data_IF_386961840777
#
_entry.id   IF_386961840777
#
_cell.length_a   1.000
_cell.length_b   1.000
_cell.length_c   1.000
_cell.angle_alpha   90.00
_cell.angle_beta   90.00
_cell.angle_gamma   90.00
#
_symmetry.space_group_name_H-M   'P 1'
#
loop_
_entity.id
_entity.type
_entity.pdbx_description
1 polymer ?
#
# COMPACT_ATOMS: atom_id res chain seq x y z
N UNK A 1 2.48 0.25 -20.84
CA UNK A 1 1.62 -1.14 -19.88
C UNK A 1 1.37 -2.00 -20.51
N UNK A 2 2.33 -2.79 -21.06
CA UNK A 2 1.83 -4.55 -21.86
C UNK A 2 0.90 -5.58 -20.64
N UNK A 3 -0.26 -5.40 -20.79
CA UNK A 3 -1.59 -6.15 -20.11
C UNK A 3 -0.72 -7.61 -20.51
N UNK A 4 -0.31 -9.02 -19.49
CA UNK A 4 -0.19 -9.83 -20.08
C UNK A 4 -2.12 -10.24 -19.29
N UNK A 5 -2.59 -11.41 -20.84
CA UNK A 5 -3.67 -11.44 -20.17
C UNK A 5 -3.72 -12.99 -19.82
N UNK A 6 -2.72 -13.29 -19.09
CA UNK A 6 -2.45 -14.86 -18.11
C UNK A 6 -3.17 -14.87 -17.07
N UNK A 7 -3.99 -15.77 -16.84
CA UNK A 7 -5.42 -15.95 -15.71
C UNK A 7 -4.25 -15.89 -14.49
N UNK A 8 -2.81 -16.07 -13.82
CA UNK A 8 -2.06 -16.26 -12.96
C UNK A 8 -1.32 -14.65 -12.41
N UNK A 9 -2.00 -13.32 -13.12
CA UNK A 9 -1.56 -12.32 -12.40
C UNK A 9 -1.99 -12.08 -10.67
N UNK A 10 -0.42 -11.31 -10.44
CA UNK A 10 -0.86 -11.27 -8.60
C UNK A 10 -1.80 -9.94 -8.88
N UNK A 11 -3.12 -10.11 -8.08
CA UNK A 11 -3.88 -9.14 -7.86
C UNK A 11 -4.25 -8.69 -6.32
N UNK A 12 -4.54 -7.46 -5.86
CA UNK A 12 -5.25 -7.08 -4.77
C UNK A 12 -6.77 -7.03 -5.33
N UNK A 13 -7.66 -6.46 -4.38
CA UNK A 13 -9.35 -6.12 -4.89
C UNK A 13 -9.36 -4.72 -3.57
N UNK A 14 -9.94 -4.75 -3.27
CA UNK A 14 -10.88 -4.34 -2.21
C UNK A 14 -9.36 -3.14 -1.68
N UNK A 15 -9.01 -2.41 -3.16
CA UNK A 15 -8.09 -1.33 -2.27
C UNK A 15 -8.70 0.00 -2.84
N UNK A 16 -8.77 1.02 -2.02
CA UNK A 16 -8.83 2.68 -2.13
C UNK A 16 -7.11 3.16 -3.07
N UNK A 17 -7.60 4.14 -3.22
CA UNK A 17 -6.65 4.78 -4.11
C UNK A 17 -6.40 6.20 -3.67
N UNK A 18 -5.01 6.85 -3.15
CA UNK A 18 -4.70 8.12 -2.98
C UNK A 18 -3.44 8.76 -3.74
N UNK A 19 -3.69 9.71 -4.33
CA UNK A 19 -4.55 11.09 -4.15
C UNK A 19 -5.85 10.48 -4.26
N UNK A 20 -6.97 11.10 -3.82
CA UNK A 20 -8.08 11.18 -4.03
C UNK A 20 -8.33 11.51 -5.44
N UNK A 21 -8.54 10.92 -6.56
CA UNK A 21 -8.70 11.48 -8.13
C UNK A 21 -10.20 11.89 -7.95
N UNK A 22 -11.39 11.55 -7.80
CA UNK A 22 -12.62 11.82 -7.52
C UNK A 22 -13.06 12.01 -6.31
N UNK A 23 -13.75 12.69 -6.58
CA UNK A 23 -14.68 13.62 -5.30
C UNK A 23 -14.96 12.54 -3.58
N UNK A 24 -15.59 11.29 -4.66
CA UNK A 24 -15.86 10.49 -3.56
C UNK A 24 -14.65 8.86 -4.20
N UNK A 25 -14.72 8.21 -2.74
CA UNK A 25 -13.59 7.17 -2.52
C UNK A 25 -14.26 5.95 -3.54
N UNK A 26 -13.86 5.27 -4.25
CA UNK A 26 -14.46 4.49 -4.89
C UNK A 26 -13.01 2.84 -4.75
N UNK A 27 -13.44 1.99 -4.32
CA UNK A 27 -12.20 0.97 -4.86
C UNK A 27 -11.92 0.37 -5.68
N UNK A 28 -10.96 -1.04 -5.75
CA UNK A 28 -10.76 -1.21 -6.97
C UNK A 28 -9.78 -2.21 -7.29
N UNK A 29 -9.09 -2.64 -7.93
CA UNK A 29 -8.30 -3.67 -7.98
C UNK A 29 -7.03 -2.98 -8.53
N UNK A 30 -5.53 -3.61 -8.00
CA UNK A 30 -3.95 -3.43 -8.68
C UNK A 30 -3.86 -5.20 -9.10
N UNK A 31 -3.62 -4.88 -10.04
CA UNK A 31 -2.81 -6.42 -10.87
C UNK A 31 -1.70 -5.78 -10.97
N UNK A 32 -0.68 -7.21 -11.23
CA UNK A 32 0.65 -6.77 -11.21
C UNK A 32 0.96 -7.83 -12.88
N UNK A 33 1.38 -6.73 -13.73
CA UNK A 33 2.12 -7.27 -15.07
C UNK A 33 3.47 -7.73 -15.49
N UNK A 34 3.54 -8.94 -15.70
CA UNK A 34 4.90 -9.38 -16.05
C UNK A 34 4.60 -10.30 -17.57
N UNK A 35 5.56 -9.87 -18.16
CA UNK A 35 5.45 -10.84 -19.39
C UNK A 35 6.77 -11.73 -19.72
N UNK A 36 6.60 -12.76 -19.56
CA UNK A 36 7.84 -13.53 -19.53
C UNK A 36 8.67 -13.42 -20.81
N UNK A 37 10.08 -13.62 -19.60
CA UNK A 37 11.54 -13.65 -20.76
C UNK A 37 12.13 -13.12 -21.43
N UNK A 38 11.11 -12.38 -22.37
CA UNK A 38 11.52 -11.77 -23.52
C UNK A 38 11.37 -10.18 -24.06
N UNK A 39 10.07 -9.79 -23.18
CA UNK A 39 10.07 -8.35 -23.76
C UNK A 39 9.84 -7.32 -22.58
N UNK A 40 11.49 -6.45 -23.10
CA UNK A 40 11.77 -5.12 -22.50
C UNK A 40 11.45 -4.87 -21.49
N UNK A 41 11.81 -4.93 -20.27
CA UNK A 41 11.54 -4.13 -18.90
C UNK A 41 10.97 -2.95 -18.70
N UNK A 42 10.98 -2.46 -19.89
CA UNK A 42 9.43 -0.88 -19.45
C UNK A 42 8.66 -1.05 -19.76
N UNK A 43 7.96 -2.73 -20.53
CA UNK A 43 6.72 -2.98 -20.53
C UNK A 43 5.66 -3.64 -19.28
N UNK A 44 6.64 -3.61 -18.11
CA UNK A 44 6.28 -4.28 -16.81
C UNK A 44 5.59 -3.39 -15.73
N UNK A 45 4.53 -3.79 -15.69
CA UNK A 45 4.40 -2.67 -14.27
C UNK A 45 2.87 -3.03 -13.52
N UNK A 46 1.98 -2.15 -12.63
CA UNK A 46 0.96 -2.65 -12.49
C UNK A 46 0.06 -1.34 -13.10
N UNK A 47 -1.19 -2.40 -12.74
CA UNK A 47 -2.49 -1.57 -13.44
C UNK A 47 -3.44 -1.63 -11.84
N UNK A 48 -3.90 -0.43 -11.71
CA UNK A 48 -5.14 -0.27 -10.62
C UNK A 48 -6.41 -0.09 -11.81
N UNK A 49 -7.23 -0.90 -11.44
CA UNK A 49 -8.50 -1.12 -11.85
C UNK A 49 -9.67 -0.38 -10.99
N UNK A 50 -10.62 0.97 -11.11
CA UNK A 50 -11.72 1.30 -9.85
C UNK A 50 -12.95 0.32 -10.26
N UNK A 51 -13.71 0.37 -9.53
CA UNK A 51 -15.41 -0.09 -9.78
C UNK A 51 -15.57 0.32 -10.78
N UNK A 52 -15.24 2.06 -11.37
CA UNK A 52 -15.88 2.50 -12.19
C UNK A 52 -15.09 2.08 -13.68
N UNK A 53 -14.12 1.59 -13.74
CA UNK A 53 -13.30 1.18 -15.21
C UNK A 53 -12.04 2.65 -14.94
N UNK A 54 -11.82 3.18 -14.14
CA UNK A 54 -11.57 4.30 -14.03
C UNK A 54 -9.56 3.48 -14.00
N UNK A 55 -8.48 4.07 -15.08
CA UNK A 55 -7.20 2.77 -14.68
C UNK A 55 -6.11 3.82 -14.73
N UNK A 56 -5.02 2.96 -13.65
CA UNK A 56 -4.21 3.72 -13.66
C UNK A 56 -2.82 2.98 -13.77
N UNK A 57 -2.02 3.37 -14.62
CA UNK A 57 -0.55 2.36 -15.02
C UNK A 57 0.60 2.81 -14.64
N UNK A 58 1.38 2.08 -13.59
CA UNK A 58 2.60 2.22 -13.06
C UNK A 58 3.83 2.15 -13.65
N UNK A 59 4.48 2.02 -13.91
CA UNK A 59 5.40 1.17 -14.52
C UNK A 59 6.92 0.62 -13.79
N UNK A 60 7.12 -0.77 -13.93
CA UNK A 60 8.20 -0.54 -12.81
C UNK A 60 9.53 -0.13 -13.19
N UNK A 61 9.86 0.41 -14.16
CA UNK A 61 10.99 1.27 -14.68
C UNK A 61 11.09 2.22 -14.27
N UNK A 62 9.96 2.98 -13.76
CA UNK A 62 9.40 4.53 -13.15
C UNK A 62 9.24 4.89 -11.87
N UNK A 63 9.45 3.21 -11.23
CA UNK A 63 9.04 3.36 -9.53
C UNK A 63 10.61 3.23 -9.02
N UNK A 64 10.96 4.73 -8.54
CA UNK A 64 11.64 5.04 -7.17
C UNK A 64 11.79 4.08 -6.16
N UNK A 65 10.90 3.96 -5.72
CA UNK A 65 10.47 3.35 -4.32
C UNK A 65 9.34 2.34 -4.12
N UNK A 66 9.44 1.38 -3.56
CA UNK A 66 8.19 0.67 -3.28
C UNK A 66 7.88 0.21 -1.76
N UNK A 67 7.27 0.51 -1.16
CA UNK A 67 7.07 -0.10 -0.21
C UNK A 67 5.54 -0.79 0.21
N UNK A 68 5.67 -1.91 0.89
CA UNK A 68 4.52 -2.34 1.53
C UNK A 68 4.59 -2.17 3.22
N UNK A 69 3.52 -1.47 3.72
CA UNK A 69 3.64 -1.48 4.71
C UNK A 69 2.18 -2.36 5.56
N UNK A 70 2.13 -3.83 6.35
CA UNK A 70 1.60 -4.56 7.29
C UNK A 70 0.37 -3.70 7.92
N UNK A 71 -0.40 -4.06 8.31
CA UNK A 71 -1.75 -3.62 9.74
C UNK A 71 -1.51 -3.93 10.69
N UNK A 72 -0.06 -3.77 11.22
CA UNK A 72 0.65 -4.53 12.64
C UNK A 72 0.92 -3.29 13.38
N UNK A 73 -0.29 -2.85 14.03
CA UNK A 73 -0.73 -1.35 14.89
C UNK A 73 -1.30 -0.75 13.91
N UNK A 74 -1.71 -0.75 13.23
CA UNK A 74 -1.86 0.41 11.74
C UNK A 74 -3.13 0.42 11.38
N UNK A 75 -4.05 1.44 11.27
CA UNK A 75 -5.28 1.45 11.03
C UNK A 75 -5.71 1.02 9.07
N UNK A 76 -4.61 0.98 8.49
CA UNK A 76 -4.64 1.37 6.96
C UNK A 76 -2.91 -0.27 7.04
N UNK A 77 -3.78 -0.99 5.72
CA UNK A 77 -2.66 -1.30 5.24
C UNK A 77 -2.59 -1.43 3.86
N UNK A 78 -1.22 -1.15 3.34
CA UNK A 78 -0.98 -0.26 1.59
C UNK A 78 0.40 -1.05 1.22
N UNK A 79 0.12 -0.72 -0.18
CA UNK A 79 1.36 -0.47 -0.96
C UNK A 79 1.44 1.11 -1.62
N UNK A 80 2.99 1.45 -1.39
CA UNK A 80 3.27 2.96 -1.79
C UNK A 80 3.86 3.07 -3.18
N UNK A 81 4.12 3.25 -3.89
CA UNK A 81 5.11 4.08 -4.72
C UNK A 81 5.35 5.02 -5.32
N UNK A 82 6.45 5.67 -4.77
CA UNK A 82 7.38 6.94 -5.26
C UNK A 82 8.09 6.99 -6.77
N UNK A 83 7.38 7.60 -7.77
CA UNK A 83 7.99 7.44 -8.89
C UNK A 83 8.67 8.37 -9.23
N UNK A 84 9.97 7.87 -10.58
CA UNK A 84 10.99 9.05 -10.45
C UNK A 84 10.51 10.05 -11.69
N UNK A 85 9.51 9.46 -12.47
CA UNK A 85 8.77 10.80 -13.13
C UNK A 85 7.14 10.85 -12.93
N UNK A 86 6.91 11.51 -12.93
CA UNK A 86 5.12 11.67 -12.19
C UNK A 86 4.06 11.71 -13.14
N UNK A 87 2.92 10.56 -12.77
CA UNK A 87 2.27 10.39 -13.95
C UNK A 87 1.21 11.25 -13.67
N UNK A 88 0.60 11.29 -15.08
CA UNK A 88 -0.51 12.28 -15.88
C UNK A 88 -2.17 11.38 -15.30
N UNK A 89 -2.70 12.23 -13.88
CA UNK A 89 -4.03 11.04 -13.90
C UNK A 89 -5.19 12.22 -14.39
N UNK A 90 -6.31 12.23 -14.93
CA UNK A 90 -7.35 13.35 -14.79
C UNK A 90 -6.68 15.03 -15.46
N UNK A 91 -6.13 15.84 -14.54
CA UNK A 91 -5.72 16.87 -14.67
C UNK A 91 -4.66 17.30 -14.11
N UNK A 92 -4.03 16.26 -13.20
CA UNK A 92 -2.79 16.70 -12.14
C UNK A 92 -2.21 15.44 -12.62
N UNK A 93 -0.76 16.02 -11.99
CA UNK A 93 0.67 15.20 -11.74
C UNK A 93 1.02 14.47 -10.60
N UNK A 94 1.04 13.30 -10.46
CA UNK A 94 1.42 12.69 -9.44
C UNK A 94 2.44 11.47 -9.38
N UNK A 95 3.16 12.22 -7.94
CA UNK A 95 4.61 11.70 -8.11
C UNK A 95 4.04 10.34 -7.08
N UNK A 96 3.80 10.37 -5.83
CA UNK A 96 3.21 9.15 -5.06
C UNK A 96 2.23 8.94 -5.07
N UNK A 97 1.71 8.01 -5.31
CA UNK A 97 0.90 7.00 -5.08
C UNK A 97 0.84 5.92 -4.03
N UNK A 98 -0.55 5.47 -3.73
CA UNK A 98 -0.58 4.11 -2.47
C UNK A 98 -2.02 4.08 -2.84
N UNK A 99 -1.92 2.32 -2.59
CA UNK A 99 -2.73 1.94 -2.85
C UNK A 99 -3.05 1.06 -1.58
N UNK A 100 -4.91 1.11 -0.81
CA UNK A 100 -4.63 0.76 0.38
C UNK A 100 -6.33 0.20 0.69
N UNK A 101 -6.28 -0.96 1.79
CA UNK A 101 -7.15 -1.20 2.67
C UNK A 101 -7.31 -0.76 3.89
N UNK A 102 -8.36 -0.48 4.77
CA UNK A 102 -8.38 0.36 5.83
C UNK A 102 -8.93 -0.84 6.57
N UNK A 103 -8.48 -1.17 8.21
CA UNK A 103 -8.40 -2.36 8.70
C UNK A 103 -8.88 -1.70 10.32
N UNK A 104 -10.08 -2.33 10.31
CA UNK A 104 -11.35 -2.21 11.26
C UNK A 104 -11.98 -0.53 11.56
N UNK A 105 -13.07 -0.60 11.60
CA UNK A 105 -14.07 0.52 12.17
C UNK A 105 -15.21 -0.32 12.29
N UNK A 106 -15.82 -1.43 13.24
CA UNK A 106 -17.18 -1.58 13.26
C UNK A 106 -16.72 -1.64 15.17
N UNK A 107 -18.05 -0.47 15.45
CA UNK A 107 -18.91 -0.23 16.41
C UNK A 107 -18.36 0.56 17.72
N UNK A 108 -18.85 1.83 18.64
CA UNK A 108 -19.44 1.78 19.42
C UNK A 108 -20.68 2.81 19.20
N UNK A 109 -21.87 2.34 19.54
CA UNK A 109 -23.29 2.93 19.55
C UNK A 109 -22.90 2.53 21.52
N UNK A 110 -22.52 3.37 22.14
CA UNK A 110 -22.69 3.32 23.11
C UNK A 110 -24.13 3.31 23.94
N UNK A 111 -24.56 2.33 24.03
CA UNK A 111 -25.72 1.97 24.63
C UNK A 111 -26.06 0.81 25.51
N UNK A 112 -25.68 0.70 26.57
CA UNK A 112 -26.36 0.48 27.93
C UNK A 112 -26.05 -1.20 28.03
N UNK A 113 -25.28 -2.40 27.85
CA UNK A 113 -25.85 -3.34 28.56
C UNK A 113 -24.12 -4.22 29.30
N UNK A 114 -24.16 -3.74 30.49
CA UNK A 114 -22.26 -3.83 30.75
C UNK A 114 -22.57 -5.26 31.53
N UNK A 115 -23.32 -6.37 31.19
CA UNK A 115 -22.92 -7.59 32.47
C UNK A 115 -22.87 -9.04 31.19
N UNK A 116 -23.16 -8.93 29.98
CA UNK A 116 -22.91 -9.90 28.72
C UNK A 116 -21.73 -9.81 28.33
N UNK A 117 -21.11 -8.24 28.13
CA UNK A 117 -19.59 -7.95 26.73
C UNK A 117 -18.69 -8.69 27.21
N UNK A 118 -18.22 -9.21 28.74
CA UNK A 118 -17.23 -9.83 28.08
C UNK A 118 -16.83 -11.15 27.22
N UNK A 119 -17.82 -11.99 26.98
CA UNK A 119 -17.60 -12.69 26.21
C UNK A 119 -17.80 -12.58 24.52
N UNK A 120 -18.73 -11.64 24.35
CA UNK A 120 -18.49 -11.42 23.03
C UNK A 120 -17.60 -10.25 23.03
N UNK A 121 -17.10 -9.35 23.58
CA UNK A 121 -15.35 -8.55 23.55
C UNK A 121 -14.54 -9.31 23.00
N UNK A 122 -13.82 -10.33 23.58
CA UNK A 122 -13.09 -11.47 23.22
C UNK A 122 -12.98 -11.92 21.99
N UNK A 123 -14.97 -12.19 21.67
CA UNK A 123 -14.60 -12.77 20.25
C UNK A 123 -14.58 -11.83 19.55
N UNK A 124 -15.04 -10.14 19.40
CA UNK A 124 -14.86 -9.66 18.44
C UNK A 124 -13.60 -9.52 18.35
N UNK A 125 -12.16 -9.30 19.57
CA UNK A 125 -10.64 -9.36 19.14
C UNK A 125 -10.04 -10.22 18.78
N UNK A 126 -10.46 -11.67 18.58
CA UNK A 126 -10.20 -12.59 17.79
C UNK A 126 -10.73 -12.52 16.39
N UNK A 127 -11.50 -12.32 16.34
CA UNK A 127 -12.32 -11.89 14.62
C UNK A 127 -11.32 -10.61 14.03
N UNK A 128 -11.10 -10.04 14.35
CA UNK A 128 -10.21 -8.65 14.33
C UNK A 128 -8.90 -9.14 13.93
N UNK A 129 -8.62 -10.04 15.09
CA UNK A 129 -6.75 -10.17 14.99
C UNK A 129 -6.65 -11.23 13.77
N UNK A 130 -7.69 -11.97 13.49
CA UNK A 130 -7.51 -13.00 12.49
C UNK A 130 -8.17 -12.13 10.88
N UNK A 131 -8.67 -11.54 11.00
CA UNK A 131 -8.66 -10.51 9.81
C UNK A 131 -7.59 -9.77 9.44
N UNK A 132 -6.71 -9.19 10.42
CA UNK A 132 -5.62 -8.64 10.46
C UNK A 132 -4.91 -9.63 9.47
N UNK A 133 -4.22 -10.38 10.33
CA UNK A 133 -3.38 -11.25 10.39
C UNK A 133 -3.87 -11.95 8.65
N UNK A 134 -4.84 -12.26 8.15
CA UNK A 134 -5.51 -13.23 6.67
C UNK A 134 -5.15 -11.40 5.63
N UNK A 135 -5.60 -10.76 6.10
CA UNK A 135 -5.12 -9.41 5.46
C UNK A 135 -3.58 -9.16 4.98
N UNK A 136 -2.95 -9.28 6.01
CA UNK A 136 -1.01 -9.00 5.77
C UNK A 136 -0.38 -10.32 4.87
N UNK A 137 -1.49 -11.55 4.99
CA UNK A 137 -0.74 -12.26 4.49
C UNK A 137 -1.35 -12.66 3.47
N UNK A 138 -2.42 -11.74 2.32
CA UNK A 138 -2.77 -12.26 1.10
C UNK A 138 -1.94 -10.95 0.64
N UNK A 139 -2.17 -9.67 1.44
CA UNK A 139 -0.85 -8.62 0.83
C UNK A 139 0.78 -8.85 0.58
N UNK A 140 1.27 -9.74 1.58
CA UNK A 140 2.43 -10.09 1.27
C UNK A 140 2.55 -11.19 0.24
N UNK A 141 1.22 -12.34 0.05
CA UNK A 141 1.41 -13.23 -0.83
C UNK A 141 1.30 -12.75 -2.27
N UNK A 142 1.08 -11.04 -2.26
CA UNK A 142 0.94 -10.42 -3.37
C UNK A 142 2.28 -10.13 -3.78
N UNK A 143 3.00 -9.17 -2.94
CA UNK A 143 4.30 -8.72 -3.17
C UNK A 143 5.65 -10.22 -3.55
N UNK A 144 5.50 -11.11 -2.35
CA UNK A 144 6.18 -12.42 -2.97
C UNK A 144 5.93 -12.81 -4.45
N UNK A 145 4.58 -12.80 -5.15
CA UNK A 145 4.50 -12.92 -6.25
C UNK A 145 5.21 -12.31 -7.58
N UNK A 146 4.94 -10.84 -6.87
CA UNK A 146 6.00 -9.67 -8.01
C UNK A 146 6.88 -10.02 -7.73
N UNK A 147 7.49 -10.20 -6.65
CA UNK A 147 9.59 -10.45 -6.59
C UNK A 147 9.55 -11.55 -7.59
N UNK A 148 8.88 -12.95 -7.19
CA UNK A 148 8.95 -13.64 -8.64
C UNK A 148 8.58 -13.86 -9.58
N UNK A 149 7.39 -13.34 -10.10
CA UNK A 149 7.48 -13.08 -11.47
C UNK A 149 8.59 -11.52 -12.05
N UNK A 150 9.13 -11.10 -11.25
CA UNK A 150 10.46 -10.04 -12.03
C UNK A 150 11.70 -10.97 -11.70
N UNK A 151 11.53 -12.13 -11.05
CA UNK A 151 12.76 -12.52 -11.29
C UNK A 151 14.12 -11.85 -9.99
N UNK A 152 13.27 -11.33 -9.03
CA UNK A 152 13.81 -10.73 -8.30
C UNK A 152 14.26 -9.37 -8.61
N UNK A 153 14.23 -9.04 -9.72
CA UNK A 153 14.62 -7.53 -10.07
C UNK A 153 13.61 -6.11 -9.64
N UNK A 154 12.85 -6.31 -8.76
CA UNK A 154 11.82 -6.04 -8.22
C UNK A 154 11.49 -6.15 -6.62
N UNK A 155 11.31 -5.28 -5.56
CA UNK A 155 11.34 -5.69 -4.77
C UNK A 155 10.37 -4.61 -3.61
N UNK A 156 9.50 -4.98 -2.74
CA UNK A 156 8.89 -3.93 -1.74
C UNK A 156 10.18 -3.59 -0.33
N UNK A 157 10.24 -2.52 -0.17
CA UNK A 157 10.62 -1.87 1.25
C UNK A 157 9.77 -1.78 2.67
N UNK A 158 10.06 -2.60 3.31
CA UNK A 158 8.89 -2.56 4.49
C UNK A 158 9.38 -2.00 6.02
N UNK A 159 8.82 -0.94 6.58
CA UNK A 159 8.90 -0.10 7.76
C UNK A 159 9.34 -0.96 8.77
N UNK A 160 10.31 -0.91 9.43
CA UNK A 160 10.85 -1.23 10.73
C UNK A 160 9.39 -0.66 11.60
N UNK A 161 8.60 -0.83 12.28
CA UNK A 161 7.71 -0.50 12.98
C UNK A 161 8.58 -0.60 14.55
N UNK A 162 8.69 -1.25 14.89
CA UNK A 162 9.93 -1.54 16.43
C UNK A 162 11.03 -0.21 16.65
N UNK A 163 11.16 0.50 14.96
CA UNK A 163 12.26 1.42 15.01
C UNK A 163 11.59 2.84 14.91
N UNK A 164 10.16 2.77 15.13
CA UNK A 164 9.77 3.90 14.70
C UNK A 164 9.91 5.03 15.83
N UNK A 165 9.86 6.28 15.51
CA UNK A 165 9.77 7.61 16.19
C UNK A 165 8.72 8.42 16.25
N UNK A 166 8.46 9.18 17.37
CA UNK A 166 7.61 10.50 16.77
C UNK A 166 8.43 11.43 16.27
N UNK A 167 8.46 12.35 15.07
CA UNK A 167 8.97 13.53 14.75
C UNK A 167 7.97 14.43 14.02
N UNK A 168 8.45 15.60 13.62
CA UNK A 168 7.86 16.91 13.06
C UNK A 168 8.35 17.43 11.41
N UNK A 169 8.76 16.41 10.71
CA UNK A 169 9.31 16.44 9.25
C UNK A 169 8.28 17.36 8.29
N UNK A 170 7.42 18.37 8.80
CA UNK A 170 6.51 19.06 8.22
C UNK A 170 6.01 20.18 9.03
N UNK A 171 4.95 20.30 9.47
CA UNK A 171 3.98 21.07 10.68
C UNK A 171 3.24 20.18 11.75
N UNK A 172 3.23 19.31 11.51
CA UNK A 172 2.78 18.06 12.38
C UNK A 172 3.56 16.79 13.28
N UNK A 173 3.15 16.28 14.67
CA UNK A 173 4.04 15.42 15.02
C UNK A 173 3.18 14.01 14.35
N UNK A 174 4.23 13.13 14.10
CA UNK A 174 3.62 12.11 13.33
C UNK A 174 4.70 10.60 13.60
N UNK A 175 4.68 9.47 13.22
CA UNK A 175 5.64 8.31 13.52
C UNK A 175 6.18 8.13 12.26
N UNK A 176 7.70 8.52 12.41
CA UNK A 176 8.90 8.17 11.10
C UNK A 176 9.50 6.60 11.25
N UNK A 177 9.07 6.45 10.44
CA UNK A 177 9.82 4.59 10.47
C UNK A 177 10.98 4.47 9.64
N UNK A 178 11.91 3.89 10.03
CA UNK A 178 13.24 3.94 8.83
C UNK A 178 12.21 1.94 8.41
N UNK A 179 12.77 2.32 6.51
CA UNK A 179 13.02 1.18 6.13
C UNK A 179 14.97 0.69 5.28
N UNK A 180 15.11 -0.19 5.00
CA UNK A 180 15.92 -0.44 4.42
C UNK A 180 16.60 0.86 4.03
N UNK A 181 16.35 1.60 3.34
CA UNK A 181 16.46 2.92 2.48
C UNK A 181 15.96 4.38 2.57
N UNK A 182 14.97 4.29 3.22
CA UNK A 182 14.02 5.45 3.51
C UNK A 182 13.76 5.74 5.09
N UNK A 183 13.57 7.11 5.25
CA UNK A 183 12.78 7.49 6.70
C UNK A 183 11.04 7.57 6.16
N UNK A 184 9.87 6.96 6.71
CA UNK A 184 9.02 6.67 5.80
C UNK A 184 7.77 7.16 7.27
N UNK A 185 6.89 7.78 6.81
CA UNK A 185 5.57 8.06 6.90
C UNK A 185 4.44 7.55 6.05
N UNK A 186 3.90 6.39 6.10
CA UNK A 186 3.22 5.77 4.77
C UNK A 186 1.61 6.38 5.42
N UNK A 187 1.47 6.52 6.85
CA UNK A 187 0.09 6.44 7.22
C UNK A 187 -1.12 7.76 7.05
N UNK A 188 -0.08 8.95 6.98
CA UNK A 188 -0.77 9.68 6.59
C UNK A 188 -0.18 10.37 4.98
N UNK A 189 -1.85 10.46 4.83
CA UNK A 189 -1.21 11.16 3.11
C UNK A 189 -1.08 12.24 2.85
N UNK A 190 -1.95 13.34 3.37
CA UNK A 190 -0.85 14.23 3.44
C UNK A 190 0.27 15.12 3.32
N UNK A 191 1.43 14.05 4.21
CA UNK A 191 2.81 14.58 4.70
C UNK A 191 3.69 13.72 4.46
N UNK A 192 3.47 12.24 3.69
CA UNK A 192 4.73 11.52 3.76
C UNK A 192 6.18 11.85 2.90
N UNK A 193 6.89 11.41 4.06
CA UNK A 193 8.07 11.96 3.90
C UNK A 193 8.78 10.80 3.20
N UNK A 194 10.03 10.77 2.23
CA UNK A 194 11.03 9.87 2.05
C UNK A 194 12.00 10.53 1.77
N UNK A 195 13.07 10.46 2.92
CA UNK A 195 14.75 10.44 2.76
C UNK A 195 15.33 9.69 2.60
N UNK A 196 16.32 9.65 1.61
CA UNK A 196 17.43 8.30 1.21
C UNK A 196 18.48 8.37 2.44
N UNK A 197 19.07 7.03 2.93
CA UNK A 197 20.26 7.39 3.38
C UNK A 197 21.76 7.47 3.16
N UNK A 198 21.64 7.55 1.61
CA UNK A 198 22.93 7.64 0.63
C UNK A 198 22.87 9.13 0.81
N UNK A 199 22.53 9.57 0.73
CA UNK A 199 21.95 11.35 0.16
C UNK A 199 22.16 11.96 1.29
N UNK A 200 22.57 11.48 2.48
CA UNK A 200 22.68 12.07 3.77
C UNK A 200 23.79 12.02 4.74
N UNK A 201 24.91 10.57 4.09
CA UNK A 201 25.97 10.55 4.87
C UNK A 201 27.22 10.43 3.56
N UNK A 202 26.65 12.14 2.55
CA UNK A 202 28.15 12.45 1.72
C UNK A 202 28.39 14.20 2.21
#
# INVERSE_FOLDING_TARGET
LILSTAKGNPKLKDLFVRPNIITKRISGSLEAHANGKLLDPKNFGFRYTSLRGDKIDVLYNNIKHAFFQPCDNEMIILIHFTLKNPVLWGKRKYQDIQFYTEVGEITTDLGKYHHMQDRDDVQSEQLEREMRKRLNQVFQNFCDKVVRQTNEAFDFDVPFNELGFFGVPYRSSCTLKPTSSCLVNLSEWVRYFVRNWKSTFR
#
